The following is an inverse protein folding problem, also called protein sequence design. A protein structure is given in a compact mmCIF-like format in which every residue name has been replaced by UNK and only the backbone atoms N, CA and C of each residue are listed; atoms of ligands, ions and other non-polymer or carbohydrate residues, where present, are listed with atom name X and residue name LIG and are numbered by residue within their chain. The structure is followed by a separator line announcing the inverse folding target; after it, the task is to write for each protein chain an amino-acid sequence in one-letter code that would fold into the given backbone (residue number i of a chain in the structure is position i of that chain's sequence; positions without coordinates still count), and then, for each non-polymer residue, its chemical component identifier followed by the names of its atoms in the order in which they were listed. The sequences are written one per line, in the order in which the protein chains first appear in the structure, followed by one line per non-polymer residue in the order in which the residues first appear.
data_IF_804373072294
#
_entry.id   IF_804373072294
#
_cell.length_a   1.000
_cell.length_b   1.000
_cell.length_c   1.000
_cell.angle_alpha   90.00
_cell.angle_beta   90.00
_cell.angle_gamma   90.00
#
_symmetry.space_group_name_H-M   'P 1'
#
loop_
_entity.id
_entity.type
_entity.pdbx_description
1 polymer ?
#
# COMPACT_ATOMS: atom_id res chain seq x y z
N UNK A 1 -10.88 16.63 13.01
CA UNK A 1 -9.77 15.64 12.41
C UNK A 1 -9.73 14.78 11.98
N UNK A 2 -10.93 14.03 11.69
CA UNK A 2 -10.49 12.81 11.04
C UNK A 2 -10.18 12.94 9.41
N UNK A 3 -10.39 13.57 8.54
CA UNK A 3 -10.38 14.01 7.52
C UNK A 3 -9.10 14.98 7.32
N UNK A 4 -8.58 15.27 8.31
CA UNK A 4 -7.77 16.31 8.26
C UNK A 4 -6.49 15.27 8.40
N UNK A 5 -5.94 13.90 9.10
CA UNK A 5 -5.54 13.32 9.30
C UNK A 5 -5.44 12.04 8.25
N UNK A 6 -6.13 12.07 7.15
CA UNK A 6 -6.51 10.77 6.51
C UNK A 6 -6.36 11.73 5.24
N UNK A 7 -6.10 12.82 4.95
CA UNK A 7 -5.90 14.04 3.96
C UNK A 7 -4.13 13.63 3.60
N UNK A 8 -3.15 13.99 4.86
CA UNK A 8 -1.58 13.11 4.90
C UNK A 8 -1.28 14.74 3.98
N UNK A 9 -1.96 15.80 4.16
CA UNK A 9 -1.44 17.21 4.05
C UNK A 9 -1.82 17.61 2.38
N UNK A 10 -2.46 16.41 1.72
CA UNK A 10 -3.23 16.60 0.40
C UNK A 10 -4.22 17.81 0.83
N UNK A 11 -4.54 18.58 0.43
CA UNK A 11 -5.97 19.62 0.54
C UNK A 11 -6.82 19.54 -0.70
N UNK A 12 -6.73 18.23 -1.62
CA UNK A 12 -7.55 17.70 -3.03
C UNK A 12 -7.95 16.83 -2.40
N UNK A 13 -7.04 15.83 -1.85
CA UNK A 13 -7.70 15.09 -0.93
C UNK A 13 -8.71 15.26 0.14
N UNK A 14 -8.29 16.09 1.03
CA UNK A 14 -9.14 16.83 1.78
C UNK A 14 -10.68 17.20 1.52
N UNK A 15 -10.21 18.20 0.52
CA UNK A 15 -11.90 18.20 -0.18
C UNK A 15 -12.65 17.02 -0.65
N UNK A 16 -12.19 16.25 -1.07
CA UNK A 16 -12.78 15.16 -2.26
C UNK A 16 -13.72 14.04 -0.56
N UNK A 17 -12.38 14.07 0.16
CA UNK A 17 -13.21 12.93 1.13
C UNK A 17 -14.35 13.99 2.04
N UNK A 18 -14.44 15.24 2.00
CA UNK A 18 -15.22 15.90 2.52
C UNK A 18 -16.75 15.66 1.62
N UNK A 19 -16.18 16.02 0.71
CA UNK A 19 -17.51 15.84 -0.70
C UNK A 19 -18.10 14.44 -0.79
N UNK A 20 -17.34 13.57 -0.67
CA UNK A 20 -17.79 12.35 -0.29
C UNK A 20 -18.62 11.59 0.85
N UNK A 21 -17.93 12.23 1.75
CA UNK A 21 -18.53 12.20 2.96
C UNK A 21 -20.14 13.12 3.36
N UNK A 22 -20.44 14.09 2.73
CA UNK A 22 -21.45 14.67 2.62
C UNK A 22 -22.25 14.40 1.71
N UNK A 23 -21.59 13.35 0.85
CA UNK A 23 -22.62 12.73 0.00
C UNK A 23 -23.36 11.60 0.51
N UNK A 24 -22.42 10.56 0.81
CA UNK A 24 -22.70 9.78 2.03
C UNK A 24 -24.25 9.79 3.33
N UNK A 25 -23.35 11.22 4.33
CA UNK A 25 -23.82 11.22 5.22
C UNK A 25 -25.10 12.66 4.82
N UNK A 26 -25.85 12.98 5.21
CA UNK A 26 -26.59 14.38 5.26
C UNK A 26 -27.95 14.36 6.03
N UNK A 27 -27.70 14.97 7.24
CA UNK A 27 -26.75 15.73 7.66
C UNK A 27 -25.50 15.19 7.83
N UNK A 28 -24.28 15.76 7.89
CA UNK A 28 -23.12 15.36 8.62
C UNK A 28 -23.09 15.09 9.73
N UNK A 29 -22.79 14.23 10.40
CA UNK A 29 -22.86 13.58 11.62
C UNK A 29 -21.34 13.45 12.60
N UNK A 30 -20.99 13.76 13.87
CA UNK A 30 -19.68 13.36 14.53
C UNK A 30 -19.61 12.14 14.94
N UNK A 31 -18.24 11.41 14.43
CA UNK A 31 -18.03 10.57 14.44
C UNK A 31 -18.03 9.31 13.26
N UNK A 32 -19.27 10.03 12.54
CA UNK A 32 -19.17 9.25 11.24
C UNK A 32 -17.59 8.63 10.45
N UNK A 33 -17.76 7.40 10.18
CA UNK A 33 -16.97 6.79 9.44
C UNK A 33 -16.01 7.28 7.73
N UNK A 34 -14.98 8.38 7.48
CA UNK A 34 -14.65 8.58 5.99
C UNK A 34 -14.57 7.60 5.36
N UNK A 35 -15.00 8.06 4.13
CA UNK A 35 -15.40 7.42 3.21
C UNK A 35 -13.66 6.69 2.48
N UNK A 36 -13.29 5.43 2.40
CA UNK A 36 -12.03 5.48 1.83
C UNK A 36 -12.32 5.12 -0.03
N UNK A 37 -11.15 5.79 -0.64
CA UNK A 37 -10.74 4.88 -1.79
C UNK A 37 -10.80 3.49 -1.77
N UNK A 38 -11.54 2.53 -2.45
CA UNK A 38 -11.27 1.26 -2.96
C UNK A 38 -10.26 0.77 -3.38
N UNK A 39 -9.47 1.57 -3.73
CA UNK A 39 -8.13 0.94 -4.05
C UNK A 39 -7.23 0.88 -3.13
N UNK A 40 -7.32 1.83 -1.99
CA UNK A 40 -6.17 2.09 -0.88
C UNK A 40 -7.05 0.84 -0.06
N UNK A 41 -7.85 0.32 -0.11
CA UNK A 41 -8.45 -0.59 0.70
C UNK A 41 -8.06 -2.28 0.21
N UNK A 42 -8.34 -2.26 -0.96
CA UNK A 42 -7.82 -2.87 -1.99
C UNK A 42 -6.22 -3.13 -1.81
N UNK A 43 -5.35 -2.38 -1.63
CA UNK A 43 -3.90 -2.48 -1.45
C UNK A 43 -3.83 -2.70 0.05
N UNK A 44 -4.28 -2.54 0.98
CA UNK A 44 -4.55 -2.90 2.58
C UNK A 44 -4.38 -4.06 2.34
N UNK A 45 -5.72 -4.43 2.37
CA UNK A 45 -5.63 -6.07 2.02
C UNK A 45 -4.83 -6.82 1.50
N UNK A 46 -3.97 -6.31 0.52
CA UNK A 46 -3.10 -7.07 -0.55
C UNK A 46 -1.76 -7.19 0.65
N UNK A 47 -1.33 -6.21 1.21
CA UNK A 47 -0.45 -5.79 1.94
C UNK A 47 -0.44 -7.18 3.59
N UNK A 48 -2.01 -6.60 4.13
CA UNK A 48 -2.30 -7.89 4.84
C UNK A 48 -2.22 -9.12 4.39
N UNK A 49 -1.91 -9.62 2.94
CA UNK A 49 -1.99 -10.95 2.71
C UNK A 49 -0.67 -11.26 2.80
N UNK A 50 0.32 -10.52 2.26
CA UNK A 50 1.80 -10.52 2.19
C UNK A 50 2.59 -10.28 3.70
N UNK A 51 1.64 -9.77 4.32
CA UNK A 51 2.20 -9.92 6.00
C UNK A 51 1.62 -11.46 6.55
N UNK A 52 0.99 -11.64 6.47
CA UNK A 52 0.03 -12.95 6.63
C UNK A 52 1.25 -14.70 6.00
N UNK A 53 1.58 -14.50 4.72
CA UNK A 53 1.81 -15.79 4.26
C UNK A 53 3.40 -15.55 3.31
N UNK A 54 4.11 -15.80 3.55
CA UNK A 54 5.43 -15.58 2.81
C UNK A 54 5.70 -17.20 1.92
N UNK A 55 4.60 -17.20 0.56
CA UNK A 55 5.41 -18.17 0.24
C UNK A 55 5.05 -18.41 -1.56
N UNK A 56 5.67 -18.94 -2.17
CA UNK A 56 5.42 -18.51 -4.10
C UNK A 56 4.24 -18.88 -4.06
N UNK A 57 3.38 -19.22 -3.62
CA UNK A 57 2.12 -19.00 -4.13
C UNK A 57 1.44 -18.30 -3.47
N UNK A 58 1.23 -17.59 -2.82
CA UNK A 58 1.49 -16.24 -2.13
C UNK A 58 1.59 -15.03 -3.20
N UNK A 59 2.87 -14.99 -3.52
CA UNK A 59 3.51 -14.32 -4.37
C UNK A 59 2.63 -14.05 -5.21
N UNK A 60 2.25 -15.54 -6.30
CA UNK A 60 1.28 -15.70 -7.38
C UNK A 60 0.08 -14.69 -7.06
N UNK A 61 -0.43 -15.02 -6.54
CA UNK A 61 -2.13 -14.37 -5.99
C UNK A 61 -1.54 -12.61 -5.72
N UNK A 62 -0.20 -12.20 -4.78
CA UNK A 62 -0.18 -10.95 -5.22
C UNK A 62 0.26 -10.25 -6.24
N UNK A 63 0.94 -11.20 -7.06
CA UNK A 63 0.99 -10.20 -8.46
C UNK A 63 -0.22 -9.81 -9.08
N UNK A 64 -1.18 -10.87 -9.18
CA UNK A 64 -2.18 -10.91 -9.75
C UNK A 64 -2.97 -9.83 -9.49
N UNK A 65 -2.81 -9.61 -7.96
CA UNK A 65 -3.69 -8.39 -7.40
C UNK A 65 -3.03 -7.03 -7.75
N UNK A 66 -2.12 -7.11 -8.03
CA UNK A 66 -1.10 -5.95 -8.95
C UNK A 66 -1.41 -5.74 -9.80
N UNK A 67 -2.15 -6.78 -10.83
CA UNK A 67 -2.05 -6.31 -12.31
C UNK A 67 -3.54 -5.67 -12.29
N UNK A 68 -4.95 -6.16 -11.40
CA UNK A 68 -5.63 -5.46 -11.00
C UNK A 68 -5.62 -3.97 -10.93
N UNK A 69 -4.74 -3.64 -9.92
CA UNK A 69 -4.82 -2.59 -9.73
C UNK A 69 -4.00 -1.64 -10.58
N UNK A 70 -2.95 -1.98 -11.42
CA UNK A 70 -2.62 -1.49 -12.61
C UNK A 70 -3.43 -1.13 -13.52
N UNK A 71 -4.28 -2.17 -14.06
CA UNK A 71 -5.00 -2.30 -14.95
C UNK A 71 -6.39 -1.31 -14.99
N UNK A 72 -6.53 -0.35 -13.84
CA UNK A 72 -7.50 0.26 -13.03
C UNK A 72 -6.91 1.57 -13.12
N UNK A 73 -5.78 2.00 -13.64
CA UNK A 73 -4.83 3.02 -14.11
C UNK A 73 -4.56 3.77 -12.79
N UNK A 74 -3.89 3.01 -11.86
CA UNK A 74 -3.52 3.16 -10.37
C UNK A 74 -2.03 3.31 -10.62
N UNK A 75 -1.15 5.04 -10.22
CA UNK A 75 -0.03 4.87 -10.47
C UNK A 75 0.66 3.85 -10.27
N UNK A 76 1.79 3.34 -10.74
CA UNK A 76 2.87 2.61 -9.88
C UNK A 76 3.48 2.89 -8.82
N UNK A 77 3.86 4.25 -8.98
CA UNK A 77 4.73 4.80 -7.79
C UNK A 77 3.98 4.95 -6.64
N UNK A 78 2.30 5.26 -6.97
CA UNK A 78 1.65 5.56 -5.52
C UNK A 78 0.60 4.33 -4.99
N UNK A 79 0.99 2.76 -5.93
CA UNK A 79 1.03 1.79 -5.25
C UNK A 79 2.16 1.15 -4.45
N UNK A 80 3.09 1.56 -4.81
CA UNK A 80 4.48 1.06 -4.38
C UNK A 80 4.59 1.79 -2.83
N UNK A 81 4.30 3.11 -2.79
CA UNK A 81 4.19 4.18 -1.33
C UNK A 81 3.11 3.63 -0.58
N UNK A 82 1.62 3.40 -0.96
CA UNK A 82 0.64 2.76 0.09
C UNK A 82 1.10 1.41 0.51
N UNK A 83 2.06 0.40 -0.40
CA UNK A 83 2.11 -0.79 -0.05
C UNK A 83 3.58 -0.75 1.24
N UNK A 84 4.45 -0.43 0.99
CA UNK A 84 5.56 -0.01 1.47
C UNK A 84 4.98 0.90 2.76
N UNK A 85 4.16 2.04 3.17
CA UNK A 85 3.83 1.97 4.40
C UNK A 85 2.79 1.34 5.03
N UNK A 86 1.91 0.47 4.64
CA UNK A 86 0.99 -0.62 5.18
C UNK A 86 1.88 -1.34 5.88
N UNK A 87 2.72 -1.89 5.08
CA UNK A 87 3.74 -3.21 5.59
C UNK A 87 4.74 -2.65 6.36
N UNK A 88 5.33 -1.41 6.23
CA UNK A 88 6.27 -0.63 7.76
C UNK A 88 5.51 -1.13 8.65
N UNK A 89 3.89 -0.41 8.88
CA UNK A 89 3.02 -0.31 10.64
C UNK A 89 3.34 -1.47 10.72
N UNK A 90 2.98 -2.57 10.59
CA UNK A 90 3.16 -4.44 11.16
C UNK A 90 4.76 -4.93 11.32
N UNK A 91 5.42 -4.24 10.62
CA UNK A 91 7.45 -4.40 10.64
C UNK A 91 8.02 -4.36 12.09
N UNK A 92 8.74 -5.35 12.28
CA UNK A 92 9.35 -5.14 13.43
C UNK A 92 10.82 -4.36 13.53
N UNK A 93 10.80 -3.28 14.10
CA UNK A 93 11.52 -2.33 14.22
C UNK A 93 13.01 -2.39 13.82
N UNK A 94 13.26 -3.80 14.02
CA UNK A 94 14.72 -4.71 13.70
C UNK A 94 15.13 -4.31 12.20
N UNK A 95 13.88 -4.84 11.75
CA UNK A 95 14.24 -4.64 10.46
C UNK A 95 13.56 -3.67 9.35
N UNK A 96 13.28 -2.31 9.83
CA UNK A 96 12.18 -1.12 8.95
C UNK A 96 13.10 -1.07 8.00
N UNK A 97 14.79 -0.87 9.22
CA UNK A 97 16.05 0.08 8.00
C UNK A 97 16.24 -0.49 6.76
N UNK A 98 16.61 -2.09 6.71
CA UNK A 98 16.35 -2.85 5.57
C UNK A 98 15.18 -3.24 4.61
N UNK A 99 14.06 -2.84 5.10
CA UNK A 99 13.45 -3.26 3.96
C UNK A 99 12.91 -1.67 3.53
N UNK A 100 13.08 -0.25 4.46
CA UNK A 100 13.51 0.62 3.35
C UNK A 100 14.42 0.90 2.58
N UNK A 101 15.74 0.33 3.17
CA UNK A 101 16.78 0.09 2.11
C UNK A 101 16.32 -0.63 0.71
N UNK A 102 15.97 -1.49 0.54
CA UNK A 102 15.58 -2.12 -0.25
C UNK A 102 14.53 -1.58 -1.28
N UNK A 103 13.69 -1.08 -0.47
CA UNK A 103 12.34 -0.25 -1.01
C UNK A 103 12.97 0.83 -1.87
N UNK A 104 13.91 1.70 -1.21
CA UNK A 104 14.28 2.89 -2.09
C UNK A 104 15.15 2.39 -3.19
N UNK A 105 15.81 1.48 -3.87
CA UNK A 105 16.62 0.92 -4.45
C UNK A 105 15.37 0.27 -5.28
N UNK A 106 14.40 -0.66 -5.10
CA UNK A 106 13.49 -0.99 -5.98
C UNK A 106 12.80 -0.50 -6.71
N UNK A 107 12.18 1.32 -5.82
CA UNK A 107 11.27 2.43 -6.10
C UNK A 107 12.16 3.15 -7.04
N UNK A 108 13.58 3.26 -7.27
CA UNK A 108 14.71 3.67 -8.02
C UNK A 108 14.37 2.99 -9.22
N UNK A 109 14.60 2.02 -9.45
CA UNK A 109 14.30 0.86 -10.36
C UNK A 109 12.67 0.94 -10.98
N UNK A 110 11.82 1.48 -10.84
CA UNK A 110 10.61 1.47 -10.77
C UNK A 110 10.07 2.96 -12.23
N UNK A 111 11.05 4.00 -11.68
CA UNK A 111 11.17 5.33 -12.45
C UNK A 111 11.90 5.14 -13.71
N UNK A 112 12.94 4.16 -13.57
CA UNK A 112 13.64 3.97 -14.81
C UNK A 112 12.94 2.82 -15.84
N UNK A 113 12.52 2.14 -15.26
CA UNK A 113 11.87 0.60 -16.09
C UNK A 113 10.86 0.70 -16.59
N UNK A 114 10.70 0.34 -17.49
CA UNK A 114 9.50 0.26 -18.78
C UNK A 114 8.43 -0.53 -17.78
N UNK A 115 8.23 -1.86 -17.16
CA UNK A 115 7.87 -2.83 -16.58
C UNK A 115 7.22 -2.82 -15.11
N UNK A 116 6.46 -1.97 -14.43
CA UNK A 116 6.23 -1.48 -13.55
C UNK A 116 5.85 -2.81 -12.52
N UNK A 117 5.33 -3.66 -12.93
CA UNK A 117 5.01 -5.03 -12.11
C UNK A 117 6.37 -5.89 -11.72
N UNK A 118 6.99 -5.70 -12.55
CA UNK A 118 8.41 -6.38 -11.99
C UNK A 118 9.27 -5.85 -10.81
N UNK A 119 8.90 -4.70 -10.84
CA UNK A 119 9.82 -4.02 -9.66
C UNK A 119 9.06 -3.92 -8.38
N UNK A 120 8.15 -3.86 -9.26
CA UNK A 120 6.84 -4.15 -7.45
C UNK A 120 6.92 -5.95 -7.06
N UNK A 121 7.16 -6.59 -7.76
CA UNK A 121 7.29 -8.24 -7.88
C UNK A 121 8.58 -8.57 -6.79
N UNK A 122 9.48 -7.89 -7.04
CA UNK A 122 10.66 -7.82 -6.58
C UNK A 122 11.01 -7.27 -5.43
N UNK A 123 10.35 -6.10 -5.02
CA UNK A 123 10.02 -5.71 -3.90
C UNK A 123 9.30 -6.96 -2.78
N UNK A 124 8.49 -7.22 -2.90
CA UNK A 124 7.28 -8.01 -2.20
C UNK A 124 8.29 -9.44 -1.90
N UNK A 125 8.93 -9.88 -3.03
CA UNK A 125 9.63 -11.01 -3.17
C UNK A 125 10.96 -10.67 -2.24
N UNK A 126 11.70 -9.64 -2.03
CA UNK A 126 12.74 -9.22 -1.13
C UNK A 126 11.92 -8.77 0.29
N UNK A 127 11.03 -8.26 0.29
CA UNK A 127 10.05 -8.20 1.93
C UNK A 127 9.73 -9.49 2.50
N UNK A 128 9.38 -10.22 1.88
CA UNK A 128 8.75 -11.59 2.00
C UNK A 128 9.82 -12.18 2.82
N UNK A 129 11.44 -12.06 2.10
CA UNK A 129 12.63 -12.82 2.55
C UNK A 129 12.73 -12.19 3.30
N UNK A 130 12.99 -10.79 4.13
CA UNK A 130 13.64 -9.88 4.86
C UNK A 130 12.97 -10.60 6.22
N UNK A 131 10.75 -10.42 6.07
CA UNK A 131 10.16 -10.93 7.29
C UNK A 131 10.28 -12.26 7.54
N UNK A 132 10.64 -13.30 6.84
CA UNK A 132 10.41 -15.03 6.99
C UNK A 132 11.81 -14.67 7.87
N UNK A 133 12.81 -13.94 7.44
CA UNK A 133 14.32 -13.93 8.68
C UNK A 133 14.32 -14.01 9.91
N UNK A 134 13.41 -12.41 9.45
CA UNK A 134 13.31 -11.61 11.05
C UNK A 134 12.15 -12.53 12.04
N UNK A 135 11.77 -13.45 11.22
CA UNK A 135 10.24 -14.69 12.55
C UNK A 135 10.99 -16.22 12.64
N UNK A 136 12.70 -15.98 12.14
CA UNK A 136 13.37 -17.41 12.24
C UNK A 136 12.57 -18.71 11.44
N UNK A 137 11.83 -18.15 11.20
CA UNK A 137 11.50 -19.34 9.60
C UNK A 137 12.48 -19.57 8.84
#
# INVERSE_FOLDING_TARGET
MQILNQSRGNLRRALLLLESSKAQYNPLREGQKVPEPEWETYLRETADLILRKQTADCLMQVRERLYEVISRCIPPALIFQELLRHLLESTPAQVKAEVVAVAAEREYGLTKGNKAIFHLEAFICAFMEILCRARGE
#
